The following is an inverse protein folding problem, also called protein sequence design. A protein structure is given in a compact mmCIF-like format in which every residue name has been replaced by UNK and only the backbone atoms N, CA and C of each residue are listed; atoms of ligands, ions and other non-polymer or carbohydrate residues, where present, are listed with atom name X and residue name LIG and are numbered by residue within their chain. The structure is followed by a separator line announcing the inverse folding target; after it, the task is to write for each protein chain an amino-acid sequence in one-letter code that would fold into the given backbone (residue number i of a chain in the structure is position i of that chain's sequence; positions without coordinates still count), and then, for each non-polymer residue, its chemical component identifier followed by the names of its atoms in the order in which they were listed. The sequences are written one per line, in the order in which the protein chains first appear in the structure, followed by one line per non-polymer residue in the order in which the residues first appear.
data_IF_448168314042
#
_entry.id   IF_448168314042
#
_cell.length_a   1.000
_cell.length_b   1.000
_cell.length_c   1.000
_cell.angle_alpha   90.00
_cell.angle_beta   90.00
_cell.angle_gamma   90.00
#
_symmetry.space_group_name_H-M   'P 1'
#
loop_
_entity.id
_entity.type
_entity.pdbx_description
1 polymer ?
#
# COMPACT_ATOMS: atom_id res chain seq x y z
N UNK A 1 -8.21 -13.19 2.86
CA UNK A 1 -7.46 -12.97 1.69
C UNK A 1 -7.04 -11.93 2.22
N UNK A 2 -5.54 -11.47 2.55
CA UNK A 2 -5.07 -9.98 2.74
C UNK A 2 -4.26 -9.75 1.50
N UNK A 3 -4.69 -8.62 1.38
CA UNK A 3 -4.06 -7.73 -0.05
C UNK A 3 -3.32 -7.25 -0.08
N UNK A 4 -2.09 -7.49 -0.97
CA UNK A 4 -0.89 -6.85 -0.51
C UNK A 4 -0.80 -5.03 -0.89
N UNK A 5 -0.29 -4.47 0.11
CA UNK A 5 -0.48 -2.79 -0.06
C UNK A 5 0.56 -2.34 -0.37
N UNK A 6 0.49 -1.77 -1.79
CA UNK A 6 1.78 -1.34 -3.00
C UNK A 6 1.55 0.94 -2.75
N UNK A 7 2.17 0.96 -2.43
CA UNK A 7 2.71 2.65 -2.66
C UNK A 7 3.04 3.03 -3.86
N UNK A 8 2.68 3.80 -4.05
CA UNK A 8 2.12 4.64 -5.89
C UNK A 8 2.94 6.18 -5.23
N UNK A 9 4.10 5.95 -5.85
CA UNK A 9 4.75 7.29 -6.25
C UNK A 9 3.95 8.25 -7.37
N UNK A 10 4.13 9.46 -7.41
CA UNK A 10 3.27 10.11 -8.65
C UNK A 10 3.51 9.90 -10.02
N UNK A 11 4.60 9.19 -10.52
CA UNK A 11 4.42 8.94 -11.35
C UNK A 11 4.55 7.43 -12.36
N UNK A 12 3.85 6.66 -10.98
CA UNK A 12 3.78 5.23 -11.10
C UNK A 12 2.42 4.96 -12.13
N UNK A 13 2.47 3.99 -13.22
CA UNK A 13 1.54 3.50 -13.97
C UNK A 13 0.49 2.42 -13.46
N UNK A 14 -0.47 2.36 -13.10
CA UNK A 14 -1.33 1.39 -12.68
C UNK A 14 -1.49 0.76 -13.57
N UNK A 15 -1.79 0.99 -15.02
CA UNK A 15 -2.48 0.53 -15.93
C UNK A 15 -1.80 -0.70 -16.50
N UNK A 16 -0.49 -1.05 -15.94
CA UNK A 16 0.47 -1.85 -16.34
C UNK A 16 0.77 -2.97 -15.71
N UNK A 17 -0.38 -3.15 -14.13
CA UNK A 17 -0.27 -3.87 -12.69
C UNK A 17 -1.94 -4.83 -12.92
N UNK A 18 -2.28 -4.09 -14.20
CA UNK A 18 -3.79 -5.35 -14.14
C UNK A 18 -3.92 -6.47 -13.83
N UNK A 19 -2.93 -7.27 -14.11
CA UNK A 19 -3.18 -8.67 -13.73
C UNK A 19 -3.08 -8.91 -12.35
N UNK A 20 -2.24 -8.37 -11.44
CA UNK A 20 -2.07 -8.29 -10.45
C UNK A 20 -3.29 -7.44 -9.56
N UNK A 21 -3.37 -6.67 -9.95
CA UNK A 21 -4.76 -5.54 -9.32
C UNK A 21 -5.60 -6.06 -8.17
N UNK A 22 -6.10 -7.09 -8.60
CA UNK A 22 -7.18 -7.57 -7.94
C UNK A 22 -6.73 -8.40 -6.32
N UNK A 23 -5.43 -8.40 -6.06
CA UNK A 23 -4.87 -9.04 -4.94
C UNK A 23 -3.87 -8.17 -4.56
N UNK A 24 -3.92 -7.17 -4.51
CA UNK A 24 -3.47 -5.78 -4.01
C UNK A 24 -4.25 -4.61 -3.88
N UNK A 25 -4.09 -3.92 -2.51
CA UNK A 25 -4.31 -2.62 -2.56
C UNK A 25 -3.44 -1.30 -3.06
N UNK A 26 -3.91 -0.86 -3.81
CA UNK A 26 -2.72 0.54 -3.93
C UNK A 26 -3.03 1.64 -3.30
N UNK A 27 -2.13 2.69 -2.49
CA UNK A 27 -1.60 3.64 -1.84
C UNK A 27 -1.46 4.53 -2.57
N UNK A 28 -1.68 5.87 -2.54
CA UNK A 28 -1.19 7.08 -2.77
C UNK A 28 -1.06 8.11 -1.85
N UNK A 29 -0.47 9.33 -1.54
CA UNK A 29 -0.96 10.23 -0.86
C UNK A 29 -2.08 11.17 -1.73
N UNK A 30 -2.78 11.89 -0.88
CA UNK A 30 -3.74 12.64 -1.57
C UNK A 30 -3.75 13.55 -2.02
N UNK A 31 -2.38 14.18 -2.16
CA UNK A 31 -2.09 15.62 -2.98
C UNK A 31 -0.71 15.37 -3.84
N UNK A 32 -0.77 14.27 -4.85
CA UNK A 32 -0.39 14.51 -5.85
C UNK A 32 -1.58 14.79 -6.82
N UNK A 33 -0.85 15.48 -7.95
CA UNK A 33 -2.15 16.47 -8.79
C UNK A 33 -2.63 15.68 -9.79
N UNK A 34 -4.17 15.88 -10.39
CA UNK A 34 -5.49 15.46 -10.51
C UNK A 34 -5.44 14.35 -11.67
N UNK A 35 -4.10 14.09 -12.28
CA UNK A 35 -3.99 13.11 -13.13
C UNK A 35 -4.21 11.69 -12.98
N UNK A 36 -5.31 11.56 -11.57
CA UNK A 36 -5.42 10.53 -11.29
C UNK A 36 -5.18 9.01 -12.33
N UNK A 37 -5.03 8.40 -11.36
CA UNK A 37 -5.01 7.28 -12.56
C UNK A 37 -6.73 7.08 -12.68
N UNK A 38 -6.93 6.07 -13.92
CA UNK A 38 -7.84 5.91 -14.25
C UNK A 38 -8.79 4.77 -13.32
N UNK A 39 -8.24 4.04 -12.59
CA UNK A 39 -8.70 3.24 -11.19
C UNK A 39 -7.72 4.06 -9.94
N UNK A 40 -9.12 4.67 -9.57
CA UNK A 40 -8.56 5.48 -8.02
C UNK A 40 -8.10 4.73 -7.21
N UNK A 41 -6.77 4.93 -6.41
CA UNK A 41 -5.93 4.41 -5.67
C UNK A 41 -6.59 5.33 -4.49
N UNK A 42 -6.58 3.61 -3.10
CA UNK A 42 -6.81 5.04 -2.03
C UNK A 42 -5.82 5.22 -1.42
N UNK A 43 -6.66 6.25 -0.68
CA UNK A 43 -6.25 7.81 0.07
C UNK A 43 -5.09 6.90 1.48
N UNK A 44 -4.17 7.42 1.27
CA UNK A 44 -2.79 6.71 2.74
C UNK A 44 -3.34 7.95 3.31
N UNK A 45 -3.10 8.01 4.93
CA UNK A 45 -3.18 8.95 5.78
C UNK A 45 -1.38 9.45 6.07
N UNK A 46 -1.37 10.87 5.03
CA UNK A 46 -0.47 11.18 4.95
C UNK A 46 0.47 11.26 6.18
N UNK A 47 1.97 11.31 6.01
CA UNK A 47 3.33 11.81 6.94
C UNK A 47 3.60 13.15 7.15
N UNK A 48 3.69 13.73 8.26
CA UNK A 48 4.18 14.48 8.45
C UNK A 48 3.77 16.02 7.47
N UNK A 49 2.42 15.77 7.23
CA UNK A 49 1.98 17.09 6.44
C UNK A 49 1.75 18.56 6.58
N UNK A 50 2.59 19.39 6.35
CA UNK A 50 2.17 20.69 6.37
C UNK A 50 1.28 21.35 5.73
N UNK A 51 0.69 22.60 5.91
CA UNK A 51 -0.24 23.60 5.24
C UNK A 51 0.04 24.03 3.54
N UNK A 52 1.54 23.92 3.53
CA UNK A 52 2.10 24.17 2.51
C UNK A 52 2.09 22.94 1.40
N UNK A 53 2.16 21.62 1.94
CA UNK A 53 2.31 20.28 1.09
C UNK A 53 0.81 20.35 0.65
N UNK A 54 -0.45 20.61 0.87
CA UNK A 54 -1.40 20.47 0.65
C UNK A 54 -2.34 21.35 -0.67
N UNK A 55 -2.32 20.23 -1.90
CA UNK A 55 -3.01 20.65 -2.90
C UNK A 55 -4.61 20.37 -3.27
N UNK A 56 -5.00 19.91 -2.46
CA UNK A 56 -6.54 19.69 -2.55
C UNK A 56 -7.73 20.30 -1.42
N UNK A 57 -8.61 20.82 -2.45
CA UNK A 57 -9.76 21.37 -1.45
C UNK A 57 -9.95 20.31 0.39
N UNK A 58 -11.02 21.87 0.68
CA UNK A 58 -10.86 20.85 2.09
C UNK A 58 -11.92 19.68 1.71
N UNK A 59 -12.98 19.91 1.53
CA UNK A 59 -14.04 18.79 0.82
C UNK A 59 -13.38 17.34 0.57
N UNK A 60 -12.13 17.08 -0.44
CA UNK A 60 -11.20 16.30 -0.50
C UNK A 60 -10.52 16.18 0.92
N UNK A 61 -10.83 16.32 1.88
CA UNK A 61 -9.79 16.04 3.16
C UNK A 61 -10.05 15.08 3.64
N UNK A 62 -9.33 14.02 3.62
CA UNK A 62 -9.35 12.21 4.16
C UNK A 62 -8.05 12.07 4.77
N UNK A 63 -7.71 12.91 5.78
CA UNK A 63 -7.64 12.39 6.81
C UNK A 63 -8.07 13.56 7.81
N UNK A 64 -7.91 13.40 9.24
CA UNK A 64 -8.26 14.71 10.17
C UNK A 64 -6.60 14.78 10.63
N UNK A 65 -6.24 16.14 10.64
CA UNK A 65 -5.07 16.96 10.64
C UNK A 65 -4.10 16.29 11.82
N UNK A 66 -4.90 15.81 13.29
CA UNK A 66 -3.92 14.99 13.91
C UNK A 66 -3.85 13.44 14.21
N UNK A 67 -4.45 13.04 12.57
CA UNK A 67 -3.71 11.56 12.68
C UNK A 67 -2.77 11.78 11.08
N UNK A 68 -1.79 13.31 10.83
CA UNK A 68 -1.09 13.49 10.10
C UNK A 68 0.49 13.59 10.21
N UNK A 69 0.92 12.81 11.43
CA UNK A 69 2.19 12.49 11.80
C UNK A 69 2.84 12.17 11.18
N UNK A 70 4.14 12.10 11.45
CA UNK A 70 5.37 10.69 11.19
C UNK A 70 5.16 9.78 11.79
N UNK A 71 5.38 8.72 11.36
CA UNK A 71 5.55 7.34 11.98
C UNK A 71 6.90 7.37 12.86
N UNK A 72 7.31 6.53 13.59
CA UNK A 72 8.28 6.82 14.34
C UNK A 72 9.88 6.38 13.52
N UNK A 73 9.70 5.79 12.57
CA UNK A 73 11.00 5.96 11.38
C UNK A 73 10.71 7.18 10.71
N UNK A 74 10.48 8.47 11.05
CA UNK A 74 10.10 9.58 9.70
C UNK A 74 11.54 9.68 9.92
N UNK A 75 12.25 10.52 11.43
CA UNK A 75 13.65 11.39 11.56
C UNK A 75 14.71 9.82 10.64
N UNK A 76 14.50 8.63 10.75
CA UNK A 76 15.61 7.46 9.98
C UNK A 76 15.64 8.03 8.45
N UNK A 77 14.54 8.00 8.05
CA UNK A 77 13.79 8.12 6.68
C UNK A 77 14.30 9.39 6.14
N UNK A 78 14.02 10.43 7.15
CA UNK A 78 14.86 11.79 6.43
C UNK A 78 16.39 12.39 6.72
N UNK A 79 16.72 11.17 7.19
CA UNK A 79 18.47 11.08 6.98
C UNK A 79 19.28 10.44 5.82
N UNK A 80 18.20 9.67 6.19
CA UNK A 80 18.62 8.80 4.85
C UNK A 80 18.41 9.40 3.28
N UNK A 81 16.82 9.66 2.92
CA UNK A 81 16.49 10.82 1.55
C UNK A 81 17.67 12.02 1.53
N UNK A 82 17.54 12.74 3.12
CA UNK A 82 18.14 14.10 3.53
C UNK A 82 16.87 14.85 2.80
N UNK A 83 17.00 16.39 4.55
CA UNK A 83 15.74 16.78 4.25
C UNK A 83 15.70 17.97 3.52
N UNK A 84 16.03 18.07 2.22
CA UNK A 84 15.78 18.81 1.33
C UNK A 84 15.13 18.18 0.12
N UNK A 85 14.85 16.73 -0.19
CA UNK A 85 13.58 16.33 -0.84
C UNK A 85 13.13 15.74 0.52
N UNK A 86 12.32 17.07 1.41
CA UNK A 86 10.67 16.76 1.93
C UNK A 86 9.62 16.23 1.07
N UNK A 87 9.34 16.08 -0.39
CA UNK A 87 8.50 14.95 -0.80
C UNK A 87 8.78 13.78 -1.08
N UNK A 88 9.64 13.28 -0.85
CA UNK A 88 10.54 12.10 -0.81
C UNK A 88 10.16 11.55 0.13
N UNK A 89 10.60 12.34 1.51
CA UNK A 89 10.46 11.74 2.75
C UNK A 89 9.07 11.41 3.03
N UNK A 90 8.11 12.71 2.72
CA UNK A 90 6.58 12.60 3.18
C UNK A 90 6.22 11.25 2.33
N UNK A 91 6.74 10.63 1.01
CA UNK A 91 5.91 9.59 0.06
C UNK A 91 6.13 8.39 1.17
N UNK A 92 8.19 8.23 1.14
CA UNK A 92 8.23 7.07 1.99
C UNK A 92 7.71 7.14 3.18
N UNK A 93 7.72 7.91 3.94
CA UNK A 93 7.02 7.59 5.46
C UNK A 93 5.94 7.38 5.65
N UNK A 94 4.66 7.64 4.52
CA UNK A 94 3.52 7.29 4.29
C UNK A 94 3.59 6.23 3.70
N UNK A 95 4.13 5.50 3.28
CA UNK A 95 3.98 4.20 2.28
C UNK A 95 4.40 2.98 4.01
N UNK A 96 5.59 3.42 4.26
CA UNK A 96 5.60 2.53 6.01
C UNK A 96 4.91 2.77 7.07
N UNK A 97 4.13 3.69 7.30
CA UNK A 97 2.85 4.22 8.27
C UNK A 97 1.44 3.54 7.45
N UNK A 98 1.28 3.20 6.24
CA UNK A 98 0.24 2.56 5.79
C UNK A 98 0.65 0.81 5.42
N UNK A 99 1.71 0.39 6.31
CA UNK A 99 1.96 -0.84 6.12
C UNK A 99 2.41 -1.33 4.26
N UNK A 100 2.63 -0.71 3.72
CA UNK A 100 3.24 -0.65 2.50
C UNK A 100 4.29 -1.91 2.49
N UNK A 101 4.04 -2.93 1.46
CA UNK A 101 5.36 -3.73 1.33
C UNK A 101 6.51 -3.47 0.04
N UNK A 102 5.48 -2.55 -0.39
CA UNK A 102 6.26 -1.99 -1.80
C UNK A 102 6.22 -0.49 -2.08
N UNK A 103 6.90 -0.03 -2.99
CA UNK A 103 7.07 1.05 -2.81
C UNK A 103 7.77 1.25 -4.36
N UNK A 104 6.42 1.77 -5.28
CA UNK A 104 6.44 2.03 -7.02
C UNK A 104 6.92 3.42 -6.87
N UNK A 105 8.01 3.82 -8.00
CA UNK A 105 8.42 5.06 -8.13
C UNK A 105 8.59 5.14 -9.59
N UNK A 106 8.38 6.21 -10.46
CA UNK A 106 9.04 6.06 -11.87
C UNK A 106 10.58 6.52 -11.75
N UNK A 107 11.04 7.09 -10.89
CA UNK A 107 12.55 8.07 -11.23
C UNK A 107 13.85 7.57 -10.23
N UNK A 108 14.73 7.36 -10.98
CA UNK A 108 15.71 7.23 -10.12
C UNK A 108 16.67 7.99 -9.31
N UNK A 109 16.02 9.13 -8.64
CA UNK A 109 15.87 10.05 -7.43
C UNK A 109 16.66 9.39 -6.36
N UNK A 110 16.37 10.37 -5.49
CA UNK A 110 16.90 10.06 -4.26
C UNK A 110 16.71 9.01 -3.69
N UNK A 111 15.17 8.05 -3.79
CA UNK A 111 14.33 6.88 -2.96
C UNK A 111 15.33 5.98 -3.71
N UNK A 112 15.04 5.95 -4.96
CA UNK A 112 15.69 5.06 -5.72
C UNK A 112 17.32 4.54 -5.64
N UNK A 113 17.91 5.90 -5.51
CA UNK A 113 19.63 5.61 -4.82
C UNK A 113 19.61 5.28 -3.78
N UNK A 114 19.12 5.75 -2.85
CA UNK A 114 19.17 5.08 -1.26
C UNK A 114 17.98 4.08 -1.18
N UNK A 115 17.51 3.20 -2.28
CA UNK A 115 16.66 2.20 -1.61
C UNK A 115 16.98 0.98 -0.96
N UNK A 116 18.86 0.55 -1.41
CA UNK A 116 19.10 -1.10 -0.04
C UNK A 116 19.14 -0.18 0.87
N UNK A 117 19.30 1.21 1.69
CA UNK A 117 19.40 1.50 3.25
C UNK A 117 17.69 1.42 3.38
N UNK A 118 16.68 2.44 2.58
CA UNK A 118 15.90 2.41 3.22
C UNK A 118 14.80 0.87 3.19
N UNK A 119 15.15 -0.23 2.08
CA UNK A 119 14.43 -1.30 2.30
C UNK A 119 15.09 -2.32 3.69
N UNK A 120 16.34 -2.20 4.35
CA UNK A 120 16.75 -2.32 5.38
C UNK A 120 16.11 -1.85 6.36
N UNK A 121 16.33 -0.80 6.35
CA UNK A 121 15.07 0.22 7.98
C UNK A 121 13.95 -0.40 7.72
N UNK A 122 13.21 -0.33 6.62
CA UNK A 122 11.31 -0.15 7.00
C UNK A 122 11.03 -1.44 5.83
N UNK A 123 11.65 -2.72 5.40
CA UNK A 123 11.41 -4.08 4.84
C UNK A 123 10.27 -3.91 3.70
N UNK A 124 10.50 -2.44 3.22
CA UNK A 124 9.75 -1.80 1.88
C UNK A 124 10.28 -2.36 0.97
N UNK A 125 10.33 -3.02 0.08
CA UNK A 125 11.04 -2.92 -1.62
C UNK A 125 10.35 -1.98 -2.22
N UNK A 126 11.74 -1.38 -2.77
CA UNK A 126 11.70 -0.33 -3.67
C UNK A 126 11.70 -0.82 -4.98
N UNK A 127 10.63 0.01 -5.92
CA UNK A 127 10.54 -0.94 -7.74
C UNK A 127 10.41 0.46 -8.22
N UNK A 128 11.38 0.44 -9.43
CA UNK A 128 11.83 1.49 -10.36
C UNK A 128 10.64 1.21 -11.52
N UNK A 129 9.46 2.27 -12.55
CA UNK A 129 8.83 1.66 -13.31
C UNK A 129 8.78 3.14 -14.54
N UNK A 130 9.47 3.47 -14.84
CA UNK A 130 9.09 3.51 -16.34
C UNK A 130 9.52 2.47 -17.71
N UNK A 131 10.53 1.38 -17.48
CA UNK A 131 11.19 0.70 -18.25
C UNK A 131 11.60 -0.69 -17.31
N UNK A 132 10.66 -1.93 -18.01
CA UNK A 132 10.83 -2.85 -17.35
C UNK A 132 10.00 -3.67 -16.14
N UNK A 133 8.96 -3.55 -16.65
CA UNK A 133 7.62 -3.75 -16.32
C UNK A 133 7.64 -5.48 -15.91
N UNK A 134 8.36 -6.63 -16.36
CA UNK A 134 8.20 -7.58 -15.75
C UNK A 134 9.27 -8.27 -14.38
N UNK A 135 10.33 -7.29 -14.03
CA UNK A 135 10.87 -7.88 -12.84
C UNK A 135 9.92 -7.41 -11.95
N UNK A 136 9.47 -6.06 -11.53
CA UNK A 136 8.60 -5.46 -10.81
C UNK A 136 7.25 -6.95 -10.61
N UNK A 137 6.64 -7.10 -12.12
CA UNK A 137 5.85 -8.11 -11.99
C UNK A 137 5.77 -9.02 -11.26
N UNK A 138 7.38 -10.02 -11.87
CA UNK A 138 7.52 -11.06 -11.29
C UNK A 138 7.44 -10.92 -10.02
N UNK A 139 8.47 -9.89 -8.91
CA UNK A 139 8.54 -10.02 -7.75
C UNK A 139 7.19 -9.83 -7.05
N UNK A 140 6.32 -9.11 -7.70
CA UNK A 140 4.58 -8.92 -7.32
C UNK A 140 4.21 -10.29 -7.08
N UNK A 141 4.53 -10.73 -8.39
CA UNK A 141 3.64 -12.10 -8.41
C UNK A 141 4.33 -13.63 -7.37
N UNK A 142 5.53 -13.22 -7.19
CA UNK A 142 6.47 -14.29 -6.75
C UNK A 142 6.26 -13.96 -5.10
N UNK A 143 5.93 -12.95 -4.77
CA UNK A 143 5.29 -12.05 -3.32
C UNK A 143 4.27 -13.12 -3.17
N UNK A 144 2.96 -12.98 -3.95
CA UNK A 144 1.79 -13.29 -3.84
C UNK A 144 1.61 -14.62 -3.69
N UNK A 145 2.66 -15.58 -4.46
CA UNK A 145 2.48 -16.84 -4.52
C UNK A 145 3.20 -17.65 -3.68
N UNK A 146 4.03 -16.67 -2.51
CA UNK A 146 4.76 -17.35 -1.35
C UNK A 146 3.45 -16.82 -0.30
N UNK A 147 2.77 -15.81 0.02
CA UNK A 147 1.99 -15.55 1.07
C UNK A 147 1.04 -17.27 1.18
N UNK A 148 0.70 -17.43 2.41
CA UNK A 148 -0.30 -18.26 2.42
C UNK A 148 -1.68 -18.22 1.67
N UNK A 149 -2.03 -19.30 1.05
CA UNK A 149 -3.37 -19.05 0.49
C UNK A 149 -4.06 -19.24 1.84
N UNK A 150 -5.24 -17.98 2.85
CA UNK A 150 -5.75 -18.40 3.63
C UNK A 150 -7.08 -19.35 2.84
N UNK A 151 -7.31 -20.53 3.10
CA UNK A 151 -7.96 -21.44 2.73
C UNK A 151 -9.45 -21.11 3.62
N UNK A 152 -10.59 -20.01 3.06
CA UNK A 152 -11.25 -20.16 4.23
C UNK A 152 -11.92 -21.31 5.09
N UNK A 153 -11.46 -21.64 6.34
CA UNK A 153 -12.09 -22.73 7.35
C UNK A 153 -13.50 -22.32 7.26
N UNK A 154 -14.07 -22.89 6.29
CA UNK A 154 -15.65 -23.85 6.24
C UNK A 154 -15.95 -24.09 7.36
N UNK A 155 -16.20 -23.05 8.28
CA UNK A 155 -16.71 -23.30 9.43
C UNK A 155 -18.15 -24.27 9.48
N UNK A 156 -18.30 -25.30 9.05
CA UNK A 156 -19.17 -26.15 9.25
C UNK A 156 -20.76 -25.79 9.49
N UNK A 157 -21.66 -25.74 8.41
CA UNK A 157 -22.99 -25.71 9.12
C UNK A 157 -22.95 -27.32 9.50
N UNK A 158 -23.38 -27.33 10.84
CA UNK A 158 -23.69 -28.44 11.08
C UNK A 158 -25.10 -28.60 10.65
N UNK A 159 -25.85 -29.52 9.84
CA UNK A 159 -27.24 -29.56 9.39
C UNK A 159 -27.38 -30.26 10.66
N UNK A 160 -28.24 -29.68 11.32
CA UNK A 160 -28.61 -30.29 12.62
C UNK A 160 -30.37 -30.28 11.95
N UNK A 161 -30.39 -32.25 11.09
CA UNK A 161 -31.08 -32.91 11.07
C UNK A 161 -31.56 -33.40 12.27
N UNK A 162 -32.63 -31.96 13.08
CA UNK A 162 -34.12 -33.09 14.09
C UNK A 162 -34.54 -34.37 13.12
N UNK A 163 -34.38 -35.73 13.24
CA UNK A 163 -35.50 -36.39 12.54
C UNK A 163 -36.49 -36.80 14.19
N UNK A 164 -37.68 -36.01 14.34
CA UNK A 164 -38.23 -36.26 15.62
C UNK A 164 -38.98 -37.77 15.39
N UNK A 165 -38.68 -38.49 15.90
CA UNK A 165 -38.76 -40.10 15.93
C UNK A 165 -39.63 -39.80 17.07
N UNK A 166 -41.50 -39.76 16.67
CA UNK A 166 -42.58 -40.42 17.52
C UNK A 166 -42.14 -41.55 17.75
N UNK A 167 -42.05 -41.82 19.09
CA UNK A 167 -42.30 -43.20 19.81
C UNK A 167 -43.53 -43.16 20.11
N UNK A 168 -44.75 -44.03 20.01
CA UNK A 168 -45.73 -44.61 20.66
C UNK A 168 -45.56 -45.51 21.36
N UNK A 169 -45.81 -45.08 22.87
CA UNK A 169 -45.95 -46.27 23.88
C UNK A 169 -47.16 -46.74 24.10
N UNK A 170 -47.57 -48.37 24.44
CA UNK A 170 -48.68 -48.63 24.41
C UNK A 170 -49.03 -48.57 25.60
#
# INVERSE_FOLDING_TARGET
MTKIRIYLDSGADISKLKSIAPRCDFYQIPYDSPDRPKKKPLLAVPSECQCRDWHVSWEESTPAWGDMTGSALHSEIEAIIGGSNRRDVLHFDTAYKTECLIFLTSDKGDIWSKRALLENLTGIKVLHTPFGSEQALTYISDLLNALPIEIPIDSGKESSSRRDLSIDAP
#
